data_IF_925281798098
#
_entry.id   IF_925281798098
#
_cell.length_a   1.000
_cell.length_b   1.000
_cell.length_c   1.000
_cell.angle_alpha   90.00
_cell.angle_beta   90.00
_cell.angle_gamma   90.00
#
_symmetry.space_group_name_H-M   'P 1'
#
loop_
_entity.id
_entity.type
_entity.pdbx_description
1 polymer ?
#
# COMPACT_ATOMS: atom_id res chain seq x y z
N UNK A 1 -7.33 -18.44 -10.21
CA UNK A 1 -6.15 -18.64 -9.48
C UNK A 1 -5.58 -17.35 -8.41
N UNK A 2 -4.88 -17.87 -7.54
CA UNK A 2 -4.51 -16.70 -6.94
C UNK A 2 -3.32 -15.92 -7.34
N UNK A 3 -3.21 -14.97 -7.45
CA UNK A 3 -2.07 -13.71 -7.29
C UNK A 3 -1.05 -14.42 -7.06
N UNK A 4 0.35 -14.16 -7.96
CA UNK A 4 1.45 -14.53 -7.24
C UNK A 4 2.45 -13.24 -7.38
N UNK A 5 2.42 -12.49 -6.34
CA UNK A 5 2.87 -11.73 -6.30
C UNK A 5 3.55 -11.73 -5.03
N UNK A 6 3.45 -12.53 -4.46
CA UNK A 6 4.86 -12.77 -2.98
C UNK A 6 6.18 -12.46 -2.80
N UNK A 7 6.27 -12.98 -4.12
CA UNK A 7 7.75 -12.75 -4.50
C UNK A 7 8.72 -11.26 -4.56
N UNK A 8 7.65 -10.64 -5.04
CA UNK A 8 8.00 -9.86 -5.76
C UNK A 8 8.34 -8.45 -4.32
N UNK A 9 9.00 -7.43 -4.54
CA UNK A 9 9.61 -6.26 -4.49
C UNK A 9 8.44 -5.13 -4.04
N UNK A 10 8.24 -4.68 -5.37
CA UNK A 10 7.56 -3.24 -5.66
C UNK A 10 6.19 -3.98 -6.65
N UNK A 11 5.10 -3.56 -6.18
CA UNK A 11 3.75 -3.14 -7.49
C UNK A 11 3.57 -1.94 -7.46
N UNK A 12 3.08 -1.93 -8.97
CA UNK A 12 2.36 -0.69 -9.50
C UNK A 12 0.40 -0.29 -8.84
N UNK A 13 0.32 0.14 -8.09
CA UNK A 13 -0.77 0.71 -7.36
C UNK A 13 -1.66 1.51 -8.26
N UNK A 14 -2.43 1.30 -8.83
CA UNK A 14 -3.25 1.79 -9.41
C UNK A 14 -4.36 1.99 -8.81
N UNK A 15 -4.75 3.69 -8.51
CA UNK A 15 -6.39 3.86 -8.34
C UNK A 15 -6.52 4.96 -9.09
N UNK A 16 -8.05 5.38 -8.63
CA UNK A 16 -8.26 6.17 -9.77
C UNK A 16 -9.49 7.25 -9.21
N UNK A 17 -8.94 8.57 -10.07
CA UNK A 17 -9.54 10.04 -9.83
C UNK A 17 -11.11 9.83 -9.59
N UNK A 18 -11.85 10.55 -9.68
CA UNK A 18 -12.94 10.59 -9.64
C UNK A 18 -13.55 10.97 -11.15
N UNK A 19 -12.80 11.59 -12.02
CA UNK A 19 -12.98 11.79 -13.70
C UNK A 19 -12.50 10.05 -14.22
N UNK A 20 -12.45 8.76 -13.78
CA UNK A 20 -12.22 7.57 -14.09
C UNK A 20 -10.49 7.65 -14.33
N UNK A 21 -9.59 8.41 -14.49
CA UNK A 21 -7.93 8.89 -14.86
C UNK A 21 -7.38 7.50 -13.79
N UNK A 22 -6.84 6.78 -14.63
CA UNK A 22 -5.54 5.37 -13.68
C UNK A 22 -4.62 6.64 -13.36
N UNK A 23 -4.05 6.27 -11.78
CA UNK A 23 -2.87 6.78 -10.92
C UNK A 23 -1.62 5.63 -10.75
N UNK A 24 -1.24 5.45 -11.30
CA UNK A 24 0.00 4.47 -10.94
C UNK A 24 0.61 4.71 -10.00
N UNK A 25 1.34 4.05 -8.70
CA UNK A 25 2.31 4.57 -7.82
C UNK A 25 2.93 3.41 -7.39
N UNK A 26 4.05 3.24 -7.60
CA UNK A 26 5.05 1.99 -7.17
C UNK A 26 5.05 2.45 -5.65
N UNK A 27 4.70 0.80 -5.39
CA UNK A 27 4.73 0.80 -3.12
C UNK A 27 5.67 -0.36 -2.94
N UNK A 28 5.68 -0.47 -1.87
CA UNK A 28 5.97 -1.60 -0.92
C UNK A 28 4.79 -2.07 -0.14
N UNK A 29 4.85 -3.34 -0.78
CA UNK A 29 3.66 -4.06 -0.20
C UNK A 29 3.86 -5.53 0.72
N UNK A 30 2.87 -6.06 1.76
CA UNK A 30 3.05 -7.70 2.42
C UNK A 30 1.95 -8.20 2.45
N UNK A 31 1.73 -9.35 2.51
CA UNK A 31 0.95 -9.96 2.84
C UNK A 31 0.28 -9.62 4.05
N UNK A 32 -1.26 -9.58 4.51
CA UNK A 32 -1.65 -9.26 5.57
C UNK A 32 -2.96 -10.21 5.98
N UNK A 33 -2.95 -10.54 7.14
CA UNK A 33 -4.28 -11.89 7.44
C UNK A 33 -3.82 -12.58 6.94
N UNK A 34 -5.24 -13.72 7.14
CA UNK A 34 -5.16 -15.02 6.73
C UNK A 34 -5.92 -15.48 5.12
N UNK A 35 -6.44 -14.45 5.05
CA UNK A 35 -6.98 -14.47 3.20
C UNK A 35 -5.34 -14.52 1.99
N UNK A 36 -5.42 -15.67 1.67
CA UNK A 36 -4.46 -15.54 0.37
C UNK A 36 -4.33 -14.76 -0.29
N UNK A 37 -5.26 -13.85 -0.54
CA UNK A 37 -5.41 -12.01 -1.87
C UNK A 37 -4.96 -11.06 -1.08
N UNK A 38 -5.16 -11.11 0.13
CA UNK A 38 -5.17 -9.58 0.73
C UNK A 38 -3.37 -9.54 1.15
N UNK A 39 -3.48 -8.28 1.06
CA UNK A 39 -2.23 -7.55 1.23
C UNK A 39 -1.98 -6.20 1.99
N UNK A 40 -1.16 -5.33 2.35
CA UNK A 40 -1.50 -4.06 2.57
C UNK A 40 -0.22 -3.58 2.02
N UNK A 41 -0.64 -2.15 2.21
CA UNK A 41 0.37 -1.12 1.92
C UNK A 41 0.96 0.19 2.59
N UNK A 42 2.28 0.26 3.10
CA UNK A 42 2.02 1.61 4.19
C UNK A 42 2.34 2.86 3.39
N UNK A 43 1.44 3.92 4.01
CA UNK A 43 1.21 5.71 3.23
C UNK A 43 1.27 6.57 3.67
N UNK A 44 1.31 7.52 3.17
CA UNK A 44 1.12 8.90 4.33
C UNK A 44 -0.47 8.79 4.17
N UNK A 45 -0.79 9.33 5.57
CA UNK A 45 -2.25 9.95 5.83
C UNK A 45 -3.03 10.89 4.84
N UNK A 46 -2.18 11.64 4.31
CA UNK A 46 -2.98 12.85 3.31
C UNK A 46 -1.89 12.53 1.53
N UNK A 47 -1.77 11.50 1.48
CA UNK A 47 -1.47 10.77 0.21
C UNK A 47 -2.28 10.91 -0.90
N UNK A 48 -2.36 11.19 -1.97
CA UNK A 48 -3.63 11.01 -3.00
C UNK A 48 -4.38 9.66 -3.08
N UNK A 49 -3.34 8.93 -3.26
CA UNK A 49 -4.07 7.79 -2.94
C UNK A 49 -4.86 7.27 -1.88
N UNK A 50 -4.57 7.21 -0.85
CA UNK A 50 -5.72 7.75 0.14
C UNK A 50 -6.79 8.06 0.21
N UNK A 51 -6.83 9.54 -0.66
CA UNK A 51 -8.01 10.27 -0.98
C UNK A 51 -8.70 9.39 -2.36
N UNK A 52 -8.12 8.92 -3.04
CA UNK A 52 -8.62 8.83 -4.27
C UNK A 52 -9.12 7.22 -4.20
N UNK A 53 -9.17 6.54 -3.06
CA UNK A 53 -9.30 5.19 -2.26
C UNK A 53 -10.71 5.46 -1.57
N UNK A 54 -10.92 5.91 -0.90
CA UNK A 54 -11.48 6.70 -0.46
C UNK A 54 -13.00 7.40 -0.55
N UNK A 55 -12.83 7.62 -2.41
CA UNK A 55 -14.16 7.98 -3.03
C UNK A 55 -14.40 6.78 -4.30
N UNK A 56 -12.95 5.78 -4.42
CA UNK A 56 -13.46 4.56 -5.35
C UNK A 56 -12.17 3.90 -5.13
N UNK A 57 -12.76 2.56 -4.26
CA UNK A 57 -12.20 1.70 -3.76
C UNK A 57 -11.51 0.54 -5.00
N UNK A 58 -11.81 0.89 -6.14
CA UNK A 58 -11.64 -0.19 -6.81
C UNK A 58 -10.08 0.36 -6.94
N UNK A 59 -8.76 -0.99 -7.27
CA UNK A 59 -7.72 -0.78 -7.36
C UNK A 59 -7.36 -1.92 -8.71
N UNK A 60 -6.12 -1.64 -9.05
CA UNK A 60 -5.35 -2.71 -10.30
C UNK A 60 -3.74 -2.64 -9.76
N UNK A 61 -3.32 -4.03 -10.16
CA UNK A 61 -2.23 -4.31 -9.76
C UNK A 61 -0.82 -5.00 -10.30
N UNK A 62 0.00 -4.00 -10.28
CA UNK A 62 1.10 -4.53 -11.62
C UNK A 62 2.15 -4.91 -11.37
N UNK A 63 3.20 -5.87 -11.27
CA UNK A 63 4.36 -6.06 -11.23
C UNK A 63 5.15 -4.52 -11.59
N UNK A 64 5.81 -4.27 -10.83
CA UNK A 64 6.82 -3.02 -11.45
C UNK A 64 8.32 -3.82 -11.11
N UNK A 65 8.82 -2.69 -11.09
CA UNK A 65 10.63 -2.34 -11.13
C UNK A 65 10.68 -1.52 -9.86
N UNK A 66 11.46 -0.88 -9.06
CA UNK A 66 11.61 0.32 -8.11
C UNK A 66 11.60 1.71 -8.62
N UNK A 67 11.77 2.12 -9.84
CA UNK A 67 10.47 2.80 -11.04
C UNK A 67 9.78 2.96 -10.90
N UNK A 68 8.62 1.99 -11.12
CA UNK A 68 7.56 1.68 -11.54
C UNK A 68 7.17 0.93 -12.32
N UNK A 69 8.16 1.65 -13.25
CA UNK A 69 8.01 0.53 -14.56
C UNK A 69 7.49 -0.69 -14.76
N UNK A 70 6.62 -0.95 -15.77
CA UNK A 70 6.07 -2.02 -15.71
C UNK A 70 6.24 -2.40 -16.66
N UNK A 71 6.50 -3.71 -16.95
CA UNK A 71 6.81 -5.01 -17.87
C UNK A 71 5.73 -4.60 -19.36
N UNK A 72 5.96 -4.66 -20.22
CA UNK A 72 4.71 -4.60 -21.48
C UNK A 72 3.70 -5.84 -21.18
N UNK A 73 4.48 -7.15 -20.82
CA UNK A 73 3.54 -7.87 -21.07
C UNK A 73 3.09 -8.52 -19.46
N UNK A 74 3.20 -7.55 -19.03
CA UNK A 74 2.64 -7.52 -17.21
C UNK A 74 1.16 -8.03 -17.12
N UNK A 75 0.92 -8.70 -16.63
CA UNK A 75 -0.65 -9.15 -16.37
C UNK A 75 -1.06 -8.15 -14.65
N UNK A 76 -2.40 -7.64 -15.63
CA UNK A 76 -3.18 -7.21 -14.27
C UNK A 76 -3.70 -7.28 -13.77
N UNK A 77 -3.78 -7.25 -12.15
CA UNK A 77 -4.59 -7.71 -11.19
C UNK A 77 -6.01 -6.52 -11.00
N UNK A 78 -7.00 -7.09 -11.02
CA UNK A 78 -7.87 -6.43 -10.31
C UNK A 78 -8.31 -6.79 -9.20
N UNK A 79 -8.62 -5.66 -8.09
CA UNK A 79 -9.33 -5.77 -6.64
C UNK A 79 -9.99 -4.53 -6.18
N UNK A 80 -10.21 -4.83 -4.67
CA UNK A 80 -11.01 -3.83 -4.07
C UNK A 80 -9.94 -3.22 -2.91
N UNK A 81 -9.77 -1.40 -2.82
CA UNK A 81 -8.73 -1.13 -0.91
C UNK A 81 -9.67 -1.01 -0.10
N UNK A 82 -9.70 -0.82 1.08
CA UNK A 82 -9.46 -0.01 1.90
C UNK A 82 -8.85 0.50 2.90
N UNK A 83 -9.16 1.85 3.52
CA UNK A 83 -8.36 2.31 4.44
C UNK A 83 -8.66 2.02 5.64
N UNK A 84 -7.08 1.43 6.75
CA UNK A 84 -6.98 1.35 8.20
C UNK A 84 -6.50 1.95 8.90
N UNK A 85 -6.84 2.40 10.33
CA UNK A 85 -6.49 2.90 10.98
C UNK A 85 -6.16 2.39 12.66
N UNK A 86 -5.55 3.16 13.61
CA UNK A 86 -5.59 2.34 14.64
C UNK A 86 -4.42 1.57 14.72
N UNK A 87 -5.00 0.46 15.42
CA UNK A 87 -4.52 -1.06 15.91
C UNK A 87 -3.80 -1.68 13.86
N UNK A 88 -5.19 -1.45 13.48
CA UNK A 88 -4.85 -2.02 11.99
C UNK A 88 -4.06 -1.60 10.93
N UNK A 89 -3.41 -0.36 11.25
CA UNK A 89 -2.52 0.53 11.35
C UNK A 89 -1.18 0.28 11.32
N UNK A 90 -1.22 0.17 12.43
CA UNK A 90 0.16 -0.41 12.73
C UNK A 90 0.45 -1.84 12.68
N UNK A 91 -0.69 -2.49 12.70
CA UNK A 91 -0.35 -3.92 12.02
C UNK A 91 0.31 -3.75 10.75
N UNK A 92 -0.36 -3.18 9.66
CA UNK A 92 0.25 -2.96 8.15
C UNK A 92 1.96 -2.28 8.75
N UNK A 93 2.00 -1.76 9.28
CA UNK A 93 3.55 -1.16 9.24
C UNK A 93 4.04 -2.42 9.94
N UNK A 94 4.45 -3.19 10.74
CA UNK A 94 4.62 -4.21 11.06
C UNK A 94 5.08 -5.25 10.00
N UNK A 95 4.38 -5.20 9.25
CA UNK A 95 3.95 -6.35 8.25
C UNK A 95 5.00 -6.12 7.09
N UNK A 96 5.08 -5.02 6.70
CA UNK A 96 5.69 -4.09 6.19
C UNK A 96 7.07 -4.08 6.63
N UNK A 97 7.21 -4.11 7.90
CA UNK A 97 8.42 -3.72 8.80
C UNK A 97 9.25 -5.15 8.55
N UNK A 98 8.40 -6.43 8.72
CA UNK A 98 8.60 -7.77 9.25
C UNK A 98 9.61 -7.89 7.92
N UNK A 99 8.62 -7.70 7.04
CA UNK A 99 9.09 -8.39 4.68
C UNK A 99 10.20 -7.33 4.65
N UNK A 100 10.55 -6.13 4.91
CA UNK A 100 11.74 -5.52 4.43
C UNK A 100 12.84 -6.03 5.25
N UNK A 101 12.90 -5.93 6.42
CA UNK A 101 13.88 -5.76 7.42
C UNK A 101 14.50 -4.43 7.48
N UNK A 102 15.77 -4.55 7.37
CA UNK A 102 16.62 -3.12 7.38
C UNK A 102 15.88 -1.92 7.20
N UNK A 103 15.26 -2.05 6.36
CA UNK A 103 14.27 -0.67 5.90
C UNK A 103 13.21 -0.39 6.88
N UNK A 104 13.08 -1.44 8.15
CA UNK A 104 12.30 -0.94 9.08
C UNK A 104 12.91 0.20 9.97
N UNK A 105 14.35 -0.27 10.24
CA UNK A 105 14.81 0.84 11.31
C UNK A 105 15.12 2.32 11.20
N UNK A 106 15.48 2.34 9.89
CA UNK A 106 15.30 3.35 8.96
C UNK A 106 13.82 4.10 9.27
N UNK A 107 12.94 3.49 8.53
CA UNK A 107 11.60 4.18 8.69
C UNK A 107 10.96 3.89 9.84
N UNK A 108 11.17 3.48 11.09
CA UNK A 108 10.89 3.48 12.53
C UNK A 108 11.49 4.63 13.24
N UNK A 109 12.72 5.11 12.69
CA UNK A 109 13.74 6.10 13.38
C UNK A 109 13.12 7.56 12.38
N UNK A 110 12.78 7.36 11.26
CA UNK A 110 12.02 8.46 10.32
C UNK A 110 10.67 8.50 11.00
N UNK A 111 9.42 7.87 11.56
CA UNK A 111 8.42 8.03 11.84
C UNK A 111 8.55 8.40 13.27
N UNK A 112 9.37 8.45 14.13
CA UNK A 112 9.59 8.50 14.95
C UNK A 112 10.19 10.48 15.43
N UNK A 113 10.84 10.36 14.51
CA UNK A 113 10.98 12.39 14.47
C UNK A 113 9.95 12.93 13.73
N UNK A 114 9.46 12.14 12.47
CA UNK A 114 8.05 12.75 12.39
C UNK A 114 6.90 13.14 12.85
N UNK A 115 6.53 11.90 14.07
CA UNK A 115 6.02 12.39 15.10
C UNK A 115 6.06 13.08 16.05
N UNK A 116 7.40 13.22 16.70
CA UNK A 116 7.84 14.38 17.50
C UNK A 116 7.64 15.53 16.93
N UNK A 117 7.49 15.92 15.43
CA UNK A 117 7.08 17.36 14.95
C UNK A 117 5.22 17.45 14.50
N UNK A 118 4.97 16.08 14.53
CA UNK A 118 3.96 16.14 14.38
C UNK A 118 2.83 15.88 15.23
N UNK A 119 3.29 16.01 16.72
CA UNK A 119 2.28 16.02 18.11
C UNK A 119 0.93 16.97 18.05
N UNK A 120 1.53 18.52 17.02
CA UNK A 120 0.05 19.14 17.46
C UNK A 120 -0.96 19.38 16.51
N UNK A 121 -0.66 18.16 15.39
CA UNK A 121 -1.45 17.91 14.70
C UNK A 121 -1.88 16.30 13.88
N UNK A 122 -2.64 15.41 15.36
CA UNK A 122 -2.42 14.55 15.54
C UNK A 122 -3.88 13.89 13.99
N UNK A 123 -3.24 13.73 12.88
CA UNK A 123 -3.46 12.93 11.82
C UNK A 123 -3.69 10.93 12.25
N UNK A 124 -4.70 10.57 12.49
CA UNK A 124 -4.32 9.25 12.79
C UNK A 124 -3.75 8.61 12.02
N UNK A 125 -2.75 7.27 11.93
CA UNK A 125 -1.98 6.65 11.25
C UNK A 125 -2.48 6.32 10.04
N UNK A 126 -2.89 6.37 8.59
CA UNK A 126 -3.99 5.38 8.04
C UNK A 126 -3.10 4.69 6.98
N UNK A 127 -3.38 3.58 6.54
CA UNK A 127 -2.71 2.96 5.43
C UNK A 127 -3.73 2.08 4.78
N UNK A 128 -3.45 1.54 3.74
CA UNK A 128 -4.00 0.77 2.91
C UNK A 128 -3.99 -1.06 3.18
N UNK A 129 -5.33 -2.04 2.84
CA UNK A 129 -5.25 -3.21 2.91
C UNK A 129 -6.18 -3.10 1.36
N UNK A 130 -5.60 -4.36 0.76
CA UNK A 130 -6.13 -4.53 -0.26
C UNK A 130 -6.62 -5.78 -0.59
N UNK A 131 -7.51 -6.34 -1.59
CA UNK A 131 -7.73 -8.32 -1.58
C UNK A 131 -8.02 -8.23 -3.15
N UNK A 132 -7.30 -8.99 -3.93
CA UNK A 132 -7.23 -9.17 -5.48
C UNK A 132 -8.21 -10.53 -5.71
N UNK A 133 -8.93 -10.00 -6.86
CA UNK A 133 -9.77 -11.16 -7.23
C UNK A 133 -9.04 -12.57 -7.56
N UNK A 134 -9.61 -13.28 -7.62
CA UNK A 134 -9.08 -14.91 -8.48
C UNK A 134 -9.13 -14.51 -9.65
#
# INVERSE_FOLDING_TARGET
MSPQINDEKYISLVTFRASGERVPTAVWFAKFGDDANTYCVITETNAGKVKRIRNNPKIEVQICDIKGKVAADAQTYFGVAHLVTGNEAVAVRKAIAYRYGITYKLFSVYNSVGSLLKRRFVLPETNIVFTLND
#
